data_IF_645433523749
#
_entry.id   IF_645433523749
#
_cell.length_a   1.000
_cell.length_b   1.000
_cell.length_c   1.000
_cell.angle_alpha   90.00
_cell.angle_beta   90.00
_cell.angle_gamma   90.00
#
_symmetry.space_group_name_H-M   'P 1'
#
loop_
_entity.id
_entity.type
_entity.pdbx_description
1 polymer ?
#
# COMPACT_ATOMS: atom_id res chain seq x y z
N UNK A 1 -17.96 63.04 -16.06
CA UNK A 1 -17.16 61.75 -15.28
C UNK A 1 -17.68 60.44 -14.97
N UNK A 2 -17.14 59.70 -16.47
CA UNK A 2 -17.82 58.45 -16.81
C UNK A 2 -16.81 57.54 -17.18
N UNK A 3 -16.18 56.79 -16.41
CA UNK A 3 -15.03 56.45 -17.21
C UNK A 3 -14.08 55.71 -16.19
N UNK A 4 -14.59 54.95 -14.76
CA UNK A 4 -14.09 54.39 -13.27
C UNK A 4 -14.68 53.18 -12.87
N UNK A 5 -15.87 53.14 -13.12
CA UNK A 5 -17.05 51.92 -12.68
C UNK A 5 -16.73 50.38 -13.76
N UNK A 6 -15.91 50.48 -15.08
CA UNK A 6 -16.48 48.99 -15.37
C UNK A 6 -15.16 48.40 -15.65
N UNK A 7 -14.22 48.57 -14.85
CA UNK A 7 -13.00 47.81 -14.83
C UNK A 7 -12.77 46.69 -13.38
N UNK A 8 -13.24 47.41 -12.50
CA UNK A 8 -13.55 46.74 -11.01
C UNK A 8 -14.38 45.29 -11.47
N UNK A 9 -15.31 45.34 -12.23
CA UNK A 9 -16.49 44.24 -12.45
C UNK A 9 -15.75 43.26 -13.54
N UNK A 10 -14.57 43.80 -14.20
CA UNK A 10 -14.17 42.94 -14.70
C UNK A 10 -12.80 41.74 -13.93
N UNK A 11 -12.32 42.61 -12.86
CA UNK A 11 -11.27 42.09 -12.59
C UNK A 11 -12.17 41.08 -11.27
N UNK A 12 -13.27 41.24 -10.97
CA UNK A 12 -14.20 40.65 -9.92
C UNK A 12 -14.46 39.17 -10.73
N UNK A 13 -15.01 39.32 -11.92
CA UNK A 13 -15.02 38.34 -13.11
C UNK A 13 -14.01 37.03 -12.96
N UNK A 14 -12.56 37.52 -13.34
CA UNK A 14 -11.62 36.87 -13.54
C UNK A 14 -10.88 36.28 -12.23
N UNK A 15 -10.95 36.60 -10.71
CA UNK A 15 -10.48 36.10 -9.60
C UNK A 15 -11.93 35.19 -9.48
N UNK A 16 -13.03 35.18 -9.38
CA UNK A 16 -14.25 34.37 -9.69
C UNK A 16 -14.12 33.15 -10.03
N UNK A 17 -14.04 33.84 -11.71
CA UNK A 17 -13.33 32.32 -12.61
C UNK A 17 -11.90 31.25 -12.31
N UNK A 18 -11.05 31.73 -11.66
CA UNK A 18 -9.87 31.15 -11.45
C UNK A 18 -10.38 30.37 -10.30
N UNK A 19 -10.79 30.71 -9.63
CA UNK A 19 -11.32 30.08 -8.10
C UNK A 19 -12.14 28.99 -8.10
N UNK A 20 -12.67 28.92 -9.29
CA UNK A 20 -13.77 27.44 -10.01
C UNK A 20 -12.88 26.13 -10.07
N UNK A 21 -11.49 26.89 -10.90
CA UNK A 21 -10.77 25.66 -11.32
C UNK A 21 -10.27 24.73 -10.21
N UNK A 22 -9.55 25.41 -9.32
CA UNK A 22 -9.04 24.63 -8.49
C UNK A 22 -9.79 23.56 -7.42
N UNK A 23 -11.16 23.36 -7.26
CA UNK A 23 -12.02 23.29 -6.39
C UNK A 23 -12.66 21.48 -7.07
N UNK A 24 -12.33 21.60 -8.19
CA UNK A 24 -12.71 20.03 -9.41
C UNK A 24 -11.86 19.32 -9.57
N UNK A 25 -10.78 19.45 -8.91
CA UNK A 25 -8.96 18.39 -8.97
C UNK A 25 -9.81 17.63 -7.96
N UNK A 26 -10.73 16.44 -8.40
CA UNK A 26 -10.96 15.66 -7.34
C UNK A 26 -10.00 14.55 -7.55
N UNK A 27 -8.80 14.14 -6.79
CA UNK A 27 -8.03 13.52 -7.03
C UNK A 27 -7.94 11.90 -6.95
N UNK A 28 -8.75 11.65 -8.38
CA UNK A 28 -9.15 9.79 -8.07
C UNK A 28 -7.61 9.57 -7.40
N UNK A 29 -7.84 9.32 -6.25
CA UNK A 29 -6.31 8.69 -5.80
C UNK A 29 -5.89 7.69 -6.76
N UNK A 30 -4.76 7.93 -7.25
CA UNK A 30 -4.40 6.45 -8.12
C UNK A 30 -3.83 5.09 -7.58
N UNK A 31 -4.99 4.41 -7.64
CA UNK A 31 -4.36 3.10 -6.32
C UNK A 31 -3.71 2.16 -7.99
N UNK A 32 -2.39 2.12 -7.45
CA UNK A 32 -1.39 1.63 -8.34
C UNK A 32 -1.77 0.03 -8.77
N UNK A 33 -1.27 -0.78 -9.43
CA UNK A 33 -0.94 -2.35 -10.07
C UNK A 33 -0.52 -3.12 -9.29
N UNK A 34 -1.13 -4.16 -9.26
CA UNK A 34 0.04 -5.76 -8.43
C UNK A 34 -0.26 -6.78 -9.17
N UNK A 35 0.67 -7.65 -9.52
CA UNK A 35 0.74 -8.68 -9.67
C UNK A 35 -0.29 -9.79 -9.03
N UNK A 36 -1.24 -10.10 -10.14
CA UNK A 36 -2.50 -11.18 -9.43
C UNK A 36 -1.52 -12.93 -9.36
N UNK A 37 -1.91 -13.89 -7.91
CA UNK A 37 -1.29 -14.91 -8.21
C UNK A 37 -1.30 -15.78 -9.66
N UNK A 38 -2.98 -15.06 -10.62
CA UNK A 38 -2.69 -15.68 -11.86
C UNK A 38 -1.36 -15.41 -12.25
N UNK A 39 -0.55 -14.74 -12.08
CA UNK A 39 0.47 -13.53 -12.80
C UNK A 39 -0.54 -12.67 -13.91
N UNK A 40 -1.39 -12.28 -14.37
CA UNK A 40 -1.79 -11.38 -14.77
C UNK A 40 -1.78 -9.70 -13.63
N UNK A 41 -1.13 -8.68 -13.99
CA UNK A 41 -1.43 -7.15 -13.78
C UNK A 41 -2.65 -7.58 -13.44
N UNK A 42 -3.00 -7.01 -12.30
CA UNK A 42 -4.61 -6.05 -11.58
C UNK A 42 -4.53 -4.56 -10.94
N UNK A 43 -5.31 -4.22 -10.94
CA UNK A 43 -5.59 -2.74 -10.59
C UNK A 43 -6.15 -3.15 -9.29
N UNK A 44 -5.34 -2.45 -7.80
CA UNK A 44 -5.87 -2.00 -6.71
C UNK A 44 -6.91 -1.64 -6.40
N UNK A 45 -7.76 -1.98 -5.56
CA UNK A 45 -9.32 -1.16 -4.91
C UNK A 45 -9.20 -0.24 -3.88
N UNK A 46 -8.00 -0.66 -3.57
CA UNK A 46 -7.89 0.22 -2.09
C UNK A 46 -6.13 0.16 -1.60
N UNK A 47 -5.99 1.22 -0.91
CA UNK A 47 -4.51 1.09 -1.03
C UNK A 47 -4.06 0.04 -0.07
N UNK A 48 -2.49 -0.49 -0.06
CA UNK A 48 -2.38 -1.71 0.79
C UNK A 48 -2.07 -1.11 2.21
N UNK A 49 -2.16 -2.58 3.18
CA UNK A 49 -2.24 -1.84 4.64
C UNK A 49 -1.29 -3.36 5.13
N UNK A 50 -1.05 -2.46 5.84
CA UNK A 50 -0.26 -3.42 7.17
C UNK A 50 -1.04 -4.67 7.71
N UNK A 51 -0.56 -6.03 7.96
CA UNK A 51 -1.28 -6.99 8.64
C UNK A 51 -0.08 -8.11 8.97
N UNK A 52 -0.88 -8.94 9.93
CA UNK A 52 0.60 -9.82 10.67
C UNK A 52 0.59 -11.31 9.53
N UNK A 53 2.24 -11.04 9.73
CA UNK A 53 2.81 -12.23 8.65
C UNK A 53 2.20 -13.53 9.75
N UNK A 54 1.73 -14.59 8.83
CA UNK A 54 1.00 -15.99 9.80
C UNK A 54 1.89 -16.96 9.10
N UNK A 55 3.31 -16.55 8.31
CA UNK A 55 4.30 -17.38 7.72
C UNK A 55 5.10 -18.36 8.91
N UNK A 56 4.98 -19.75 9.34
CA UNK A 56 5.79 -20.31 9.89
C UNK A 56 7.66 -20.09 9.93
N UNK A 57 7.84 -19.70 10.89
CA UNK A 57 9.37 -19.71 10.76
C UNK A 57 10.14 -21.10 10.68
N UNK A 58 11.48 -21.12 9.95
CA UNK A 58 12.37 -22.54 9.91
C UNK A 58 13.83 -21.78 9.49
N UNK A 59 14.16 -22.55 10.96
CA UNK A 59 15.63 -22.32 11.04
C UNK A 59 16.29 -23.74 11.70
N UNK A 60 17.82 -23.79 11.51
CA UNK A 60 18.36 -24.74 12.29
C UNK A 60 17.87 -25.26 13.66
N UNK A 61 17.52 -24.31 14.68
CA UNK A 61 17.16 -24.87 15.61
C UNK A 61 15.71 -24.62 15.92
N UNK A 62 14.93 -25.41 17.22
CA UNK A 62 13.73 -25.47 17.87
C UNK A 62 13.18 -23.90 17.88
N UNK A 63 13.42 -22.90 17.39
CA UNK A 63 12.52 -21.62 17.84
C UNK A 63 11.59 -21.42 17.34
N UNK A 64 10.41 -21.20 18.10
CA UNK A 64 8.90 -21.07 17.45
C UNK A 64 8.81 -19.84 17.69
N UNK A 65 7.97 -19.05 16.92
CA UNK A 65 8.00 -17.61 16.78
C UNK A 65 7.05 -17.21 15.81
N UNK A 66 6.25 -16.05 15.79
CA UNK A 66 5.92 -15.05 14.65
C UNK A 66 6.62 -14.47 13.98
N UNK A 67 6.42 -14.48 12.74
CA UNK A 67 7.36 -13.72 11.63
C UNK A 67 6.98 -12.01 12.04
N UNK A 68 8.10 -11.29 12.60
CA UNK A 68 8.04 -9.75 12.92
C UNK A 68 7.27 -8.68 11.62
N UNK A 69 7.25 -9.50 10.14
CA UNK A 69 6.87 -8.94 8.97
C UNK A 69 8.33 -7.85 8.71
N UNK A 70 8.19 -6.93 7.66
CA UNK A 70 6.75 -6.55 7.93
C UNK A 70 5.96 -7.01 6.37
N UNK A 71 4.75 -6.97 6.52
CA UNK A 71 3.39 -7.84 5.88
C UNK A 71 2.84 -6.84 5.26
N UNK A 72 2.04 -6.88 4.03
CA UNK A 72 1.24 -5.76 3.08
C UNK A 72 -0.54 -7.02 2.55
N UNK A 73 -1.41 -6.22 3.15
CA UNK A 73 -2.33 -7.21 2.24
C UNK A 73 -2.69 -6.10 1.11
N UNK A 74 -2.87 -6.69 -0.04
CA UNK A 74 -3.19 -6.16 -1.57
C UNK A 74 -5.17 -6.91 -1.65
N UNK A 75 -5.39 -5.53 -2.17
CA UNK A 75 -6.76 -6.07 -2.44
C UNK A 75 -6.98 -5.40 -4.09
N UNK A 76 -7.60 -6.17 -4.59
CA UNK A 76 -7.70 -6.12 -6.15
C UNK A 76 -8.35 -6.90 -7.13
N UNK A 77 -8.92 -6.32 -8.41
CA UNK A 77 -9.82 -6.74 -9.35
C UNK A 77 -9.31 -7.27 -10.64
N UNK A 78 -8.58 -8.56 -10.61
CA UNK A 78 -7.82 -8.97 -11.73
C UNK A 78 -8.93 -9.55 -12.55
N UNK A 79 -8.61 -9.46 -13.67
CA UNK A 79 -9.59 -9.74 -15.29
C UNK A 79 -10.16 -10.74 -15.37
N UNK A 80 -8.92 -11.81 -15.43
CA UNK A 80 -8.82 -13.42 -15.15
C UNK A 80 -10.12 -14.16 -13.95
N UNK A 81 -9.35 -13.39 -12.93
CA UNK A 81 -9.69 -14.17 -11.68
C UNK A 81 -11.03 -13.54 -10.78
N UNK A 82 -11.47 -12.30 -11.18
CA UNK A 82 -12.42 -11.25 -10.49
C UNK A 82 -11.81 -10.58 -9.36
N UNK A 83 -12.38 -10.02 -8.34
CA UNK A 83 -12.48 -9.92 -6.68
C UNK A 83 -10.94 -10.86 -6.25
N UNK A 84 -10.13 -10.44 -5.65
CA UNK A 84 -9.27 -11.02 -5.04
C UNK A 84 -8.25 -10.51 -4.26
N UNK A 85 -7.26 -11.20 -2.99
CA UNK A 85 -6.73 -10.87 -2.35
C UNK A 85 -5.31 -11.74 -1.95
N UNK A 86 -3.99 -10.73 -1.85
CA UNK A 86 -3.25 -11.97 -1.17
C UNK A 86 -2.17 -10.95 -0.23
N UNK A 87 -1.62 -11.81 0.82
CA UNK A 87 -0.52 -10.92 1.76
C UNK A 87 0.51 -11.18 0.90
N UNK A 88 1.99 -10.20 0.79
CA UNK A 88 3.43 -10.15 0.93
C UNK A 88 3.69 -10.25 2.22
N UNK A 89 4.89 -10.84 2.18
CA UNK A 89 5.81 -10.71 3.99
C UNK A 89 7.70 -10.51 2.79
N UNK A 90 7.97 -9.12 3.38
CA UNK A 90 9.38 -9.66 3.64
C UNK A 90 10.42 -9.67 4.14
N UNK A 91 9.62 -10.47 5.69
CA UNK A 91 10.12 -11.22 6.54
C UNK A 91 11.18 -12.39 6.35
N UNK A 92 12.21 -13.03 7.25
CA UNK A 92 12.96 -13.92 6.67
C UNK A 92 12.06 -15.00 7.57
N UNK A 93 11.59 -15.81 6.31
CA UNK A 93 11.21 -17.35 7.43
C UNK A 93 11.78 -18.24 7.23
N UNK A 94 12.64 -18.19 6.19
CA UNK A 94 13.56 -19.43 6.29
C UNK A 94 15.45 -18.96 6.00
N UNK A 95 16.17 -19.20 7.04
CA UNK A 95 17.39 -19.15 6.89
C UNK A 95 17.95 -19.87 8.20
N UNK A 96 19.28 -18.98 8.46
CA UNK A 96 19.94 -19.07 9.81
C UNK A 96 18.82 -18.50 10.90
N UNK A 97 19.44 -18.92 12.63
CA UNK A 97 18.92 -18.35 13.36
C UNK A 97 19.16 -17.06 13.61
N UNK A 98 20.22 -16.35 13.33
CA UNK A 98 20.60 -15.14 13.33
C UNK A 98 19.95 -13.93 12.41
N UNK A 99 19.15 -14.60 11.09
CA UNK A 99 18.98 -14.28 10.13
C UNK A 99 17.31 -14.33 10.63
N UNK A 100 16.72 -15.67 11.28
CA UNK A 100 15.06 -15.78 10.98
C UNK A 100 14.50 -14.93 12.64
N UNK A 101 15.44 -14.69 13.42
CA UNK A 101 15.24 -14.30 15.08
C UNK A 101 16.39 -13.97 15.77
N UNK A 102 16.95 -12.67 14.83
CA UNK A 102 18.23 -12.19 15.58
C UNK A 102 18.03 -11.36 16.74
N UNK A 103 19.41 -11.84 17.55
CA UNK A 103 19.15 -11.21 18.78
C UNK A 103 18.55 -12.44 19.84
N UNK A 104 17.86 -13.52 19.36
CA UNK A 104 17.28 -14.25 20.23
C UNK A 104 18.30 -16.00 20.35
N UNK A 105 18.75 -15.91 21.57
CA UNK A 105 19.36 -17.55 21.24
C UNK A 105 18.46 -18.54 20.56
N UNK A 106 19.65 -19.63 20.07
CA UNK A 106 19.57 -20.52 19.58
C UNK A 106 18.75 -21.61 20.49
N UNK A 107 17.46 -22.65 20.24
CA UNK A 107 16.70 -23.20 20.99
C UNK A 107 17.24 -24.77 20.53
N UNK A 108 18.03 -25.28 21.47
CA UNK A 108 17.67 -27.06 20.70
C UNK A 108 16.91 -27.73 22.13
N UNK A 109 15.75 -28.19 21.31
CA UNK A 109 14.90 -29.18 22.35
C UNK A 109 15.32 -30.64 21.98
N UNK A 110 16.45 -31.40 23.17
CA UNK A 110 16.73 -32.17 22.52
C UNK A 110 16.22 -33.71 22.48
N UNK A 111 16.56 -34.12 20.80
CA UNK A 111 16.21 -35.25 20.51
C UNK A 111 16.70 -36.53 20.84
#
# INVERSE_FOLDING_TARGET
>A
MLFKQCTALKFLIFILGFSIIAAQSNPNQELGVVQCLCRRIAPLTQPPFGVRCRATLNCPCDYIGDCPGPAEQYMYRCPNCGPRSHVACSGVHQGTCQQVHPGKDSVEYGG
#
